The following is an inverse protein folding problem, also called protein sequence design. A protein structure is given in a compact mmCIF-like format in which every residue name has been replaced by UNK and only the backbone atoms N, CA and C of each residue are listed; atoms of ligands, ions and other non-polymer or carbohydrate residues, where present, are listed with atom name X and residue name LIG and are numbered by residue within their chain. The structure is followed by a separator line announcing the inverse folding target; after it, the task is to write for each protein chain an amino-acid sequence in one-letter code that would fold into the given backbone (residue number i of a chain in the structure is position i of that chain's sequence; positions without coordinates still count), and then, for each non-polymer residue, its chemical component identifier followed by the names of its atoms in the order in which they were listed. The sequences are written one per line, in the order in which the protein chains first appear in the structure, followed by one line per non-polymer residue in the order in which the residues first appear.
data_IF_300775344376
#
_entry.id   IF_300775344376
#
_cell.length_a   1.000
_cell.length_b   1.000
_cell.length_c   1.000
_cell.angle_alpha   90.00
_cell.angle_beta   90.00
_cell.angle_gamma   90.00
#
_symmetry.space_group_name_H-M   'P 1'
#
loop_
_entity.id
_entity.type
_entity.pdbx_description
1 polymer ?
#
# COMPACT_ATOMS: atom_id res chain seq x y z
N UNK A 1 6.85 -9.72 -8.74
CA UNK A 1 7.14 -10.84 -7.37
C UNK A 1 6.21 -10.62 -6.57
N UNK A 2 5.62 -11.58 -5.89
CA UNK A 2 4.44 -11.80 -5.11
C UNK A 2 4.64 -12.10 -3.48
N UNK A 3 4.09 -11.76 -2.52
CA UNK A 3 4.59 -11.98 -1.25
C UNK A 3 3.43 -12.40 -0.27
N UNK A 4 3.65 -12.82 0.53
CA UNK A 4 2.22 -12.85 1.43
C UNK A 4 2.12 -11.73 2.12
N UNK A 5 1.41 -11.47 3.26
CA UNK A 5 1.63 -10.02 4.17
C UNK A 5 0.22 -10.28 5.25
N UNK A 6 0.41 -10.14 6.11
CA UNK A 6 -0.14 -9.56 7.11
C UNK A 6 -0.73 -8.18 7.89
N UNK A 7 -1.80 -7.32 7.71
CA UNK A 7 -1.58 -6.17 7.91
C UNK A 7 -2.52 -6.09 9.19
N UNK A 8 -2.41 -5.62 10.38
CA UNK A 8 -3.15 -5.76 11.65
C UNK A 8 -3.88 -7.74 11.77
N UNK A 9 -2.83 -8.73 11.29
CA UNK A 9 -3.44 -9.81 11.65
C UNK A 9 -4.31 -10.30 10.19
N UNK A 10 -4.62 -9.43 9.23
CA UNK A 10 -5.34 -10.03 7.91
C UNK A 10 -4.76 -10.42 7.00
N UNK A 11 -4.58 -11.61 6.56
CA UNK A 11 -3.74 -11.64 4.87
C UNK A 11 -4.06 -10.90 4.10
N UNK A 12 -3.15 -10.09 3.01
CA UNK A 12 -3.25 -9.38 1.60
C UNK A 12 -2.22 -10.12 1.00
N UNK A 13 -2.23 -9.96 -0.36
CA UNK A 13 -1.09 -10.39 -1.47
C UNK A 13 -0.82 -9.36 -2.01
N UNK A 14 0.90 -8.80 -1.50
CA UNK A 14 1.62 -7.60 -1.99
C UNK A 14 2.58 -8.04 -3.52
N UNK A 15 2.33 -7.28 -4.22
CA UNK A 15 3.38 -7.05 -5.14
C UNK A 15 4.73 -6.35 -4.62
N UNK A 16 5.59 -6.92 -5.11
CA UNK A 16 6.84 -6.19 -4.92
C UNK A 16 6.91 -5.03 -6.26
N UNK A 17 7.00 -4.05 -6.09
CA UNK A 17 7.21 -3.03 -7.08
C UNK A 17 8.60 -2.29 -7.46
N UNK A 18 9.39 -3.16 -8.20
CA UNK A 18 10.55 -2.41 -8.68
C UNK A 18 11.15 -1.28 -8.91
N UNK A 19 9.76 -0.71 -9.45
CA UNK A 19 9.66 0.47 -9.99
C UNK A 19 8.98 2.14 -9.19
N UNK A 20 8.66 1.08 -7.72
CA UNK A 20 7.68 2.05 -6.87
C UNK A 20 8.50 2.75 -5.84
N UNK A 21 8.66 3.51 -6.01
CA UNK A 21 9.26 5.16 -4.15
C UNK A 21 8.18 4.24 -3.51
N UNK A 22 7.44 4.74 -3.39
CA UNK A 22 6.13 4.70 -2.21
C UNK A 22 5.36 3.34 -2.43
N UNK A 23 4.98 2.75 -0.82
CA UNK A 23 4.22 1.48 -0.91
C UNK A 23 2.77 2.32 -1.22
N UNK A 24 1.87 1.74 -1.90
CA UNK A 24 0.73 1.93 -2.45
C UNK A 24 -0.55 0.96 -1.85
N UNK A 25 -2.11 1.15 -1.40
CA UNK A 25 -2.64 0.38 -0.69
C UNK A 25 -4.19 0.45 -1.88
N UNK A 26 -4.67 -0.67 -2.44
CA UNK A 26 -6.12 0.03 -3.13
C UNK A 26 -6.74 0.43 -2.08
N UNK A 27 -7.95 1.59 -1.95
CA UNK A 27 -8.93 2.63 -1.41
C UNK A 27 -9.90 1.48 -0.84
N UNK A 28 -9.95 0.51 -1.73
CA UNK A 28 -11.04 -0.98 -1.25
C UNK A 28 -10.86 -2.11 -0.39
N UNK A 29 -9.34 -1.84 -0.04
CA UNK A 29 -8.99 -2.44 1.10
C UNK A 29 -8.64 -1.91 2.65
N UNK A 30 -9.01 -0.25 2.28
CA UNK A 30 -8.92 0.33 3.82
C UNK A 30 -9.61 -0.35 4.69
N UNK A 31 -11.08 0.16 4.50
CA UNK A 31 -12.08 -0.88 5.44
C UNK A 31 -11.71 -2.27 5.75
N UNK A 32 -11.57 -2.90 5.18
CA UNK A 32 -11.64 -4.72 5.11
C UNK A 32 -10.33 -4.19 6.27
N UNK A 33 -8.84 -3.38 5.94
CA UNK A 33 -7.84 -3.52 6.86
C UNK A 33 -8.07 -3.06 8.16
N UNK A 34 -9.17 -2.21 8.77
CA UNK A 34 -9.53 -1.35 9.43
C UNK A 34 -8.51 -0.39 9.59
N UNK A 35 -7.66 -0.21 8.71
CA UNK A 35 -6.96 1.55 8.59
C UNK A 35 -7.72 2.92 8.56
N UNK A 36 -7.14 3.98 9.59
CA UNK A 36 -7.51 5.20 9.52
C UNK A 36 -6.63 6.00 8.44
N UNK A 37 -7.11 7.18 7.55
CA UNK A 37 -6.10 7.70 6.66
C UNK A 37 -6.40 8.94 7.38
N UNK A 38 -4.96 9.55 7.13
CA UNK A 38 -4.57 10.83 7.05
C UNK A 38 -4.57 11.61 5.99
N UNK A 39 -4.81 12.99 6.05
CA UNK A 39 -5.08 13.48 4.85
C UNK A 39 -3.44 13.59 3.87
N UNK A 40 -3.59 13.13 2.91
CA UNK A 40 -2.13 13.14 1.96
C UNK A 40 -2.15 13.73 0.86
N UNK A 41 -1.35 14.66 0.57
CA UNK A 41 -1.02 15.58 -0.29
C UNK A 41 -0.57 14.91 -1.35
N UNK A 42 -0.76 14.80 -2.77
CA UNK A 42 -0.41 14.19 -3.87
C UNK A 42 -0.82 13.36 -4.86
N UNK A 43 -0.15 13.36 -6.08
CA UNK A 43 -1.06 12.33 -7.40
C UNK A 43 0.04 11.03 -7.31
N UNK A 44 -0.45 10.27 -7.54
CA UNK A 44 0.32 9.27 -8.39
C UNK A 44 0.13 8.57 -9.70
N UNK A 45 0.93 8.65 -10.52
CA UNK A 45 0.75 8.32 -11.96
C UNK A 45 1.37 7.19 -11.89
N UNK A 46 0.42 5.97 -12.65
CA UNK A 46 0.43 4.50 -13.02
C UNK A 46 1.19 5.13 -14.37
N UNK A 47 2.39 4.28 -14.94
CA UNK A 47 2.90 4.60 -16.25
C UNK A 47 2.20 4.79 -17.55
N UNK A 48 0.86 3.92 -17.49
CA UNK A 48 0.05 4.04 -18.36
C UNK A 48 -1.31 4.97 -18.05
N UNK A 49 -1.56 5.72 -17.23
CA UNK A 49 -2.75 6.37 -16.67
C UNK A 49 -2.63 7.52 -16.49
N UNK A 50 -3.72 8.93 -16.32
CA UNK A 50 -3.31 10.36 -15.62
C UNK A 50 -2.92 9.84 -14.15
N UNK A 51 -2.13 11.12 -14.08
CA UNK A 51 -1.63 11.13 -11.82
C UNK A 51 -3.24 11.10 -11.47
N UNK A 52 -3.11 10.37 -10.38
CA UNK A 52 -4.52 10.06 -9.83
C UNK A 52 -3.92 10.74 -8.31
N UNK A 53 -5.02 11.34 -7.59
CA UNK A 53 -5.10 11.78 -6.48
C UNK A 53 -4.84 10.70 -5.40
N UNK A 54 -4.11 10.81 -4.56
CA UNK A 54 -4.16 9.99 -3.17
C UNK A 54 -5.36 10.05 -2.50
N UNK A 55 -6.18 8.89 -1.93
CA UNK A 55 -7.28 8.75 -0.97
C UNK A 55 -6.53 9.46 0.31
N UNK A 56 -5.47 9.16 0.63
CA UNK A 56 -5.55 9.74 2.06
C UNK A 56 -3.48 8.75 2.23
N UNK A 57 -3.20 8.78 3.44
CA UNK A 57 -2.06 8.12 3.58
C UNK A 57 -2.58 7.13 5.34
N UNK A 58 -2.20 5.95 4.88
CA UNK A 58 -2.58 5.30 6.53
C UNK A 58 -0.91 5.41 6.92
N UNK A 59 -0.54 5.78 7.86
CA UNK A 59 0.62 5.77 8.91
C UNK A 59 1.06 5.06 9.55
N UNK A 60 2.26 4.10 9.75
CA UNK A 60 2.98 3.67 10.58
C UNK A 60 2.18 2.52 10.75
N UNK A 61 1.81 1.49 9.68
CA UNK A 61 0.68 0.68 9.47
C UNK A 61 2.21 -0.57 10.04
N UNK A 62 1.43 -1.32 10.82
CA UNK A 62 2.04 -2.43 11.61
C UNK A 62 1.77 -3.54 10.36
N UNK A 63 2.84 -4.32 9.40
CA UNK A 63 2.80 -4.86 8.12
C UNK A 63 3.92 -6.34 8.63
N UNK A 64 3.48 -7.39 8.24
CA UNK A 64 4.30 -8.68 8.49
C UNK A 64 4.37 -9.33 7.31
N UNK A 65 5.75 -9.99 7.26
CA UNK A 65 6.22 -11.08 6.03
C UNK A 65 7.01 -11.77 6.22
N UNK A 66 6.45 -13.40 6.45
CA UNK A 66 7.09 -14.29 7.36
C UNK A 66 7.27 -13.95 8.46
N UNK A 67 8.42 -14.44 9.09
CA UNK A 67 8.87 -14.39 10.48
C UNK A 67 9.05 -12.68 11.02
N UNK A 68 9.17 -11.89 9.72
CA UNK A 68 9.31 -10.45 9.61
C UNK A 68 8.33 -9.50 10.06
N UNK A 69 8.21 -8.52 10.85
CA UNK A 69 7.60 -7.14 11.19
C UNK A 69 8.01 -6.30 11.53
N UNK A 70 7.26 -5.27 10.59
CA UNK A 70 7.58 -3.53 10.49
C UNK A 70 6.16 -2.77 10.73
N UNK A 71 6.98 -1.90 10.87
CA UNK A 71 5.56 -0.44 10.00
C UNK A 71 6.10 0.40 9.03
N UNK A 72 5.26 0.21 8.42
CA UNK A 72 5.21 1.49 7.26
C UNK A 72 3.91 2.13 6.94
N UNK A 73 4.83 3.34 5.80
CA UNK A 73 3.02 3.90 4.90
C UNK A 73 2.74 3.64 4.26
N UNK A 74 1.37 3.63 4.17
CA UNK A 74 0.43 3.41 2.78
C UNK A 74 -0.34 4.49 2.32
N UNK A 75 0.30 4.81 0.94
CA UNK A 75 -0.54 6.11 0.03
C UNK A 75 -1.46 5.03 -0.33
N UNK A 76 -3.13 5.61 0.22
CA UNK A 76 -4.02 5.20 -0.62
C UNK A 76 -4.63 5.35 -1.95
N UNK A 77 -4.45 4.70 -3.08
CA UNK A 77 -4.98 5.19 -4.43
C UNK A 77 -6.45 4.32 -4.27
N UNK A 78 -6.85 4.82 -5.88
CA UNK A 78 -7.95 4.15 -6.77
C UNK A 78 -7.10 3.41 -8.15
N UNK A 79 -6.97 1.95 -7.83
CA UNK A 79 -6.60 0.84 -8.32
C UNK A 79 -7.05 -0.31 -8.71
N UNK A 80 -7.36 -0.93 -9.45
CA UNK A 80 -8.21 -2.18 -10.07
C UNK A 80 -7.28 -3.45 -10.07
N UNK A 81 -6.26 -3.21 -10.47
CA UNK A 81 -5.43 -4.47 -10.72
C UNK A 81 -4.61 -4.88 -9.27
N UNK A 82 -3.90 -4.07 -7.95
CA UNK A 82 -3.54 -4.54 -7.71
C UNK A 82 -4.23 -4.48 -6.29
N UNK A 83 -3.66 -5.27 -5.08
CA UNK A 83 -4.23 -4.75 -3.57
C UNK A 83 -3.37 -3.80 -2.49
N UNK A 84 -2.20 -4.05 -2.68
CA UNK A 84 -0.66 -4.16 -2.20
C UNK A 84 0.26 -3.83 -2.81
N UNK A 85 0.59 -2.95 -3.39
CA UNK A 85 2.38 -2.70 -3.89
C UNK A 85 3.67 -2.12 -2.98
N UNK A 86 4.49 -2.93 -2.65
CA UNK A 86 5.44 -2.57 -1.93
C UNK A 86 6.74 -2.10 -2.93
N UNK A 87 7.53 -0.76 -2.54
CA UNK A 87 7.83 -0.02 -3.08
C UNK A 87 9.13 -0.36 -2.60
N UNK A 88 9.96 1.06 -2.49
CA UNK A 88 11.37 0.60 -1.90
C UNK A 88 11.21 1.44 -0.92
N UNK A 89 10.47 2.10 -0.40
CA UNK A 89 10.48 2.41 1.31
C UNK A 89 9.72 1.09 2.28
N UNK A 90 9.32 -0.20 1.22
CA UNK A 90 9.55 -1.30 2.10
C UNK A 90 10.76 -2.19 2.33
N UNK A 91 11.67 -2.03 1.36
CA UNK A 91 12.96 -2.70 1.16
C UNK A 91 13.67 -2.64 2.06
#
# INVERSE_FOLDING_TARGET
MFVDVKIHGKPIRAMIGTGAIHNYLASAEVERLGLVLEKGVGRVKAINLAAQPIAGVAKSVLIKVGPFEGKTNLSVVVMDDFKLILGLEFL
#
